data_IF_067184818841
#
_entry.id   IF_067184818841
#
_cell.length_a   1.000
_cell.length_b   1.000
_cell.length_c   1.000
_cell.angle_alpha   90.00
_cell.angle_beta   90.00
_cell.angle_gamma   90.00
#
_symmetry.space_group_name_H-M   'P 1'
#
loop_
_entity.id
_entity.type
_entity.pdbx_description
1 polymer ?
#
# COMPACT_ATOMS: atom_id res chain seq x y z
N UNK A 1 -9.06 -17.72 -4.23
CA UNK A 1 -8.55 -16.86 -3.45
C UNK A 1 -7.00 -16.49 -4.66
N UNK A 2 -7.28 -15.99 -5.79
CA UNK A 2 -6.08 -16.12 -6.94
C UNK A 2 -5.92 -14.53 -7.37
N UNK A 3 -6.11 -13.64 -6.21
CA UNK A 3 -5.97 -11.89 -6.93
C UNK A 3 -5.40 -11.15 -5.90
N UNK A 4 -4.18 -12.05 -5.10
CA UNK A 4 -3.59 -11.14 -3.67
C UNK A 4 -2.27 -10.00 -5.05
N UNK A 5 -2.11 -9.44 -4.58
CA UNK A 5 -1.33 -8.42 -5.23
C UNK A 5 0.23 -7.99 -4.62
N UNK A 6 1.11 -8.34 -5.13
CA UNK A 6 2.53 -7.93 -4.36
C UNK A 6 2.41 -6.18 -4.25
N UNK A 7 3.63 -6.17 -2.77
CA UNK A 7 3.71 -5.46 -2.24
C UNK A 7 4.68 -4.32 -3.80
N UNK A 8 4.83 -3.06 -4.06
CA UNK A 8 5.45 -2.25 -4.62
C UNK A 8 6.99 -2.55 -4.92
N UNK A 9 7.68 -2.78 -3.42
CA UNK A 9 8.59 -3.16 -3.46
C UNK A 9 9.53 -4.55 -3.93
N UNK A 10 8.16 -5.65 -3.83
CA UNK A 10 8.53 -6.85 -4.39
C UNK A 10 8.17 -6.92 -6.10
N UNK A 11 7.28 -5.98 -6.58
CA UNK A 11 6.92 -5.73 -8.20
C UNK A 11 7.75 -4.90 -8.87
N UNK A 12 8.43 -4.29 -8.06
CA UNK A 12 9.32 -2.87 -8.91
C UNK A 12 10.20 -2.60 -7.77
N UNK A 13 10.89 -3.86 -7.44
CA UNK A 13 12.33 -3.57 -6.79
C UNK A 13 13.25 -2.45 -7.48
N UNK A 14 13.01 -2.27 -8.45
CA UNK A 14 14.26 -1.24 -8.64
C UNK A 14 13.71 0.07 -9.13
N UNK A 15 12.44 0.38 -8.27
CA UNK A 15 11.81 2.06 -8.39
C UNK A 15 11.37 2.39 -6.45
N UNK A 16 12.50 3.02 -6.19
CA UNK A 16 12.39 3.54 -4.42
C UNK A 16 11.68 4.02 -4.75
N UNK A 17 10.76 3.88 -3.03
CA UNK A 17 9.98 4.27 -2.28
C UNK A 17 9.83 6.09 -2.91
N UNK A 18 9.20 6.95 -3.26
CA UNK A 18 9.08 8.57 -3.93
C UNK A 18 9.70 8.57 -4.99
N UNK A 19 10.38 7.78 -5.69
CA UNK A 19 10.56 7.98 -7.31
C UNK A 19 9.60 8.24 -8.12
N UNK A 20 9.70 9.13 -9.19
CA UNK A 20 9.17 9.73 -10.01
C UNK A 20 8.75 8.25 -10.78
N UNK A 21 9.14 7.10 -10.74
CA UNK A 21 8.33 5.89 -11.79
C UNK A 21 7.05 5.54 -10.67
N UNK A 22 6.82 5.73 -9.60
CA UNK A 22 5.35 5.34 -9.21
C UNK A 22 4.48 6.15 -9.75
N UNK A 23 4.92 7.71 -10.27
CA UNK A 23 3.87 9.30 -11.15
C UNK A 23 4.01 8.95 -12.67
N UNK A 24 4.56 8.15 -13.12
CA UNK A 24 4.25 7.65 -14.67
C UNK A 24 5.02 6.35 -15.08
N UNK A 25 4.23 5.83 -16.04
CA UNK A 25 4.56 4.84 -16.69
C UNK A 25 3.74 3.51 -15.84
N UNK A 26 4.45 2.05 -15.78
CA UNK A 26 3.45 0.66 -15.31
C UNK A 26 4.06 1.24 -13.87
N UNK A 27 4.74 2.08 -13.07
CA UNK A 27 4.60 1.65 -11.80
C UNK A 27 3.58 3.02 -11.13
N UNK A 28 3.00 3.47 -11.81
CA UNK A 28 1.58 4.42 -11.77
C UNK A 28 0.52 3.50 -11.35
N UNK A 29 0.47 2.49 -12.54
CA UNK A 29 -0.59 1.98 -12.79
C UNK A 29 -0.81 1.16 -11.61
N UNK A 30 0.28 0.06 -11.43
CA UNK A 30 0.27 -0.91 -10.09
C UNK A 30 0.11 -0.38 -8.87
N UNK A 31 0.91 1.08 -8.78
CA UNK A 31 0.33 1.88 -7.07
C UNK A 31 -1.03 1.99 -7.14
N UNK A 32 -2.07 2.23 -8.30
CA UNK A 32 -3.03 2.81 -7.95
C UNK A 32 -3.66 1.49 -7.76
N UNK A 33 -3.73 0.61 -8.45
CA UNK A 33 -4.14 -0.92 -8.29
C UNK A 33 -3.84 -1.33 -7.07
N UNK A 34 -2.48 -1.60 -6.68
CA UNK A 34 -2.08 -1.73 -5.06
C UNK A 34 -2.99 -0.84 -4.34
N UNK A 35 -3.28 -0.27 -3.68
CA UNK A 35 -3.62 0.88 -3.22
C UNK A 35 -5.43 0.64 -3.06
N UNK A 36 -5.70 0.01 -4.21
CA UNK A 36 -7.27 0.41 -3.98
C UNK A 36 -7.60 -0.80 -3.68
N UNK A 37 -6.60 -2.25 -4.04
CA UNK A 37 -6.96 -3.42 -3.56
C UNK A 37 -6.74 -3.62 -2.02
N UNK A 38 -5.46 -3.10 -1.88
CA UNK A 38 -5.35 -3.16 -0.35
C UNK A 38 -6.16 -1.84 0.82
N UNK A 39 -6.75 -1.00 -0.11
CA UNK A 39 -7.78 -0.55 0.93
C UNK A 39 -8.69 -1.16 0.60
N UNK A 40 -9.55 -2.28 0.32
CA UNK A 40 -10.51 -3.04 -0.27
C UNK A 40 -10.35 -4.33 0.82
N UNK A 41 -9.22 -4.29 1.39
CA UNK A 41 -9.09 -5.60 2.60
C UNK A 41 -9.54 -5.14 3.92
N UNK A 42 -10.01 -6.02 4.73
CA UNK A 42 -10.20 -6.27 6.17
C UNK A 42 -8.83 -5.63 7.03
N UNK A 43 -9.29 -4.95 8.13
CA UNK A 43 -8.10 -4.87 8.98
C UNK A 43 -7.26 -6.18 9.39
N UNK A 44 -7.79 -7.22 9.69
CA UNK A 44 -7.15 -8.91 9.97
C UNK A 44 -6.55 -9.17 8.20
N UNK A 45 -6.88 -8.64 7.39
CA UNK A 45 -6.07 -9.65 6.24
C UNK A 45 -5.20 -8.54 5.55
N UNK A 46 -5.28 -7.28 5.77
CA UNK A 46 -4.02 -5.77 5.97
C UNK A 46 -3.03 -6.88 7.22
N UNK A 47 -3.08 -6.87 8.14
CA UNK A 47 -2.39 -7.03 9.00
C UNK A 47 -1.74 -8.85 8.71
N UNK A 48 -2.76 -9.69 8.10
CA UNK A 48 -1.64 -10.68 7.89
C UNK A 48 -1.13 -10.57 6.55
N UNK A 49 -1.07 -9.52 5.68
CA UNK A 49 -0.31 -9.42 4.45
C UNK A 49 0.81 -8.71 4.72
N UNK A 50 0.73 -7.89 5.53
CA UNK A 50 1.97 -7.05 6.50
C UNK A 50 3.33 -8.00 6.89
N UNK A 51 2.69 -8.73 7.88
CA UNK A 51 3.28 -10.03 8.38
C UNK A 51 3.98 -11.28 7.31
N UNK A 52 3.11 -11.32 6.39
CA UNK A 52 3.34 -12.37 5.35
C UNK A 52 4.74 -11.38 4.26
N UNK A 53 4.51 -10.18 4.20
CA UNK A 53 5.51 -9.11 3.14
C UNK A 53 5.56 -8.30 4.09
N UNK A 54 6.78 -8.46 4.71
CA UNK A 54 7.51 -7.16 5.73
C UNK A 54 8.54 -6.96 4.86
N UNK A 55 8.09 -4.85 5.27
CA UNK A 55 8.68 -3.99 4.39
C UNK A 55 10.48 -3.59 4.61
N UNK A 56 11.18 -3.81 3.79
CA UNK A 56 12.42 -3.49 3.72
C UNK A 56 12.36 -1.47 4.50
N UNK A 57 13.52 -1.81 5.02
CA UNK A 57 14.14 -0.39 5.87
C UNK A 57 13.31 1.00 5.20
N UNK A 58 13.92 0.92 4.20
CA UNK A 58 13.81 1.77 2.66
C UNK A 58 12.24 1.97 2.62
N UNK A 59 11.35 1.26 2.78
CA UNK A 59 9.70 1.00 3.16
C UNK A 59 9.28 2.13 4.13
N UNK A 60 9.85 1.53 5.09
CA UNK A 60 9.22 2.15 6.60
C UNK A 60 8.54 3.38 7.14
N UNK A 61 8.41 4.19 6.02
CA UNK A 61 7.31 5.24 6.10
C UNK A 61 6.03 4.53 5.27
N UNK A 62 6.01 3.43 4.07
CA UNK A 62 5.12 3.34 3.50
C UNK A 62 3.80 2.78 4.12
N UNK A 63 2.70 3.15 4.57
CA UNK A 63 1.67 2.30 3.85
C UNK A 63 0.43 2.55 3.48
N UNK A 64 -0.45 2.25 2.63
CA UNK A 64 -0.83 2.98 1.65
C UNK A 64 -2.06 3.87 2.13
N UNK A 65 -2.63 4.96 2.56
CA UNK A 65 -3.99 5.77 3.18
C UNK A 65 -4.47 4.79 2.88
N UNK A 66 -5.22 4.66 4.03
CA UNK A 66 -6.65 3.39 4.02
C UNK A 66 -7.68 4.47 4.50
N UNK A 67 -8.63 4.69 4.11
CA UNK A 67 -10.04 5.49 4.51
C UNK A 67 -10.42 5.25 5.96
N UNK A 68 -10.29 3.73 6.28
CA UNK A 68 -10.87 3.71 7.79
C UNK A 68 -10.10 4.53 8.97
N UNK A 69 -8.66 4.91 8.50
CA UNK A 69 -8.05 5.57 9.30
C UNK A 69 -8.74 7.81 9.79
N UNK A 70 -9.51 7.57 8.33
CA UNK A 70 -9.98 9.04 8.18
C UNK A 70 -11.34 9.37 8.79
N UNK A 71 -11.59 8.54 9.21
CA UNK A 71 -13.27 8.73 10.76
C UNK A 71 -12.90 8.62 11.37
N UNK A 72 -11.12 8.18 12.15
CA UNK A 72 -11.02 8.27 13.62
C UNK A 72 -9.97 9.30 13.58
N UNK A 73 -9.90 10.34 12.78
CA UNK A 73 -8.83 11.29 12.81
C UNK A 73 -10.05 12.59 12.35
N UNK A 74 -10.88 12.44 11.80
CA UNK A 74 -12.10 13.95 11.55
C UNK A 74 -12.80 13.76 12.66
N UNK A 75 -13.52 12.08 13.03
CA UNK A 75 -13.83 12.21 14.74
C UNK A 75 -13.48 12.45 15.62
N UNK A 76 -12.10 12.89 15.81
CA UNK A 76 -11.83 13.56 16.57
C UNK A 76 -11.86 14.93 16.76
N UNK A 77 -11.59 15.41 15.58
CA UNK A 77 -11.94 17.26 15.20
C UNK A 77 -13.29 17.72 14.82
N UNK A 78 -14.24 17.37 15.58
CA UNK A 78 -15.90 17.81 15.80
C UNK A 78 -16.00 18.22 17.03
#
# INVERSE_FOLDING_TARGET
MDNEMLPPWLQYPDIPLGSIGWRMGPGEDYWYRFVDWFGSLSESEREQYRERYPKPEDWAMFWPYVPEKLEAYVGKNA
#
